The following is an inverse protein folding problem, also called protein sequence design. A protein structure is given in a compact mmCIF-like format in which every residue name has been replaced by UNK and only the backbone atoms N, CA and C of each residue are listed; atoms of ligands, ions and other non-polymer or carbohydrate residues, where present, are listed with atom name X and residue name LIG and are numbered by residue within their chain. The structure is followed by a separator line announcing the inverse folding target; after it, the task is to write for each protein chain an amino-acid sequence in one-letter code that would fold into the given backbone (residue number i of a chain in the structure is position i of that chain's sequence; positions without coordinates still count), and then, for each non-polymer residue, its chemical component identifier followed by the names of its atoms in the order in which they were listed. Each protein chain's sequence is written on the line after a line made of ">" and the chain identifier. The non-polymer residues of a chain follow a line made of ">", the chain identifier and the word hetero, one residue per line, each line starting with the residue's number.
data_IF_237230470167
#
_entry.id   IF_237230470167
#
_cell.length_a   1.000
_cell.length_b   1.000
_cell.length_c   1.000
_cell.angle_alpha   90.00
_cell.angle_beta   90.00
_cell.angle_gamma   90.00
#
_symmetry.space_group_name_H-M   'P 1'
#
loop_
_entity.id
_entity.type
_entity.pdbx_description
1 polymer ?
#
# COMPACT_ATOMS: atom_id res chain seq x y z
N UNK A 1 -3.02 44.14 -37.75
CA UNK A 1 -1.77 43.69 -36.83
C UNK A 1 -2.89 43.09 -36.31
N UNK A 2 -2.88 41.58 -36.94
CA UNK A 2 -3.94 40.87 -35.73
C UNK A 2 -2.65 39.59 -35.36
N UNK A 3 -2.55 39.73 -33.78
CA UNK A 3 -1.36 38.65 -33.37
C UNK A 3 -1.86 37.34 -32.91
N UNK A 4 -1.52 36.78 -33.64
CA UNK A 4 -2.56 35.25 -33.39
C UNK A 4 -2.48 34.59 -31.80
N UNK A 5 -3.54 34.19 -31.07
CA UNK A 5 -3.33 33.63 -30.24
C UNK A 5 -2.27 32.18 -30.37
N UNK A 6 -1.24 32.45 -29.31
CA UNK A 6 -0.76 31.32 -28.87
C UNK A 6 -1.32 29.88 -28.21
N UNK A 7 -2.44 29.42 -28.99
CA UNK A 7 -2.66 28.28 -27.55
C UNK A 7 -1.78 26.98 -27.87
N UNK A 8 -0.94 27.12 -26.89
CA UNK A 8 0.00 26.22 -26.45
C UNK A 8 -0.71 25.40 -26.49
N UNK A 9 -0.86 24.05 -26.80
CA UNK A 9 -1.51 22.83 -26.63
C UNK A 9 -0.47 22.12 -25.66
N UNK A 10 -0.75 21.69 -24.26
CA UNK A 10 0.11 20.88 -23.66
C UNK A 10 0.07 19.69 -23.99
N UNK A 11 1.42 19.74 -24.34
CA UNK A 11 2.04 18.49 -25.00
C UNK A 11 2.34 16.91 -24.03
N UNK A 12 2.40 17.20 -22.68
CA UNK A 12 2.30 16.17 -21.69
C UNK A 12 1.30 16.08 -20.75
N UNK A 13 -0.21 15.39 -21.21
CA UNK A 13 -1.09 14.90 -20.27
C UNK A 13 -0.82 13.99 -19.12
N UNK A 14 -0.82 14.59 -17.96
CA UNK A 14 -0.79 13.87 -16.70
C UNK A 14 0.39 14.08 -16.03
N UNK A 15 0.16 13.74 -14.45
CA UNK A 15 0.93 14.26 -13.49
C UNK A 15 2.12 13.07 -13.45
N UNK A 16 3.48 13.69 -13.91
CA UNK A 16 4.66 12.63 -14.17
C UNK A 16 4.63 11.38 -12.76
N UNK A 17 4.98 10.44 -13.47
CA UNK A 17 5.08 9.09 -12.39
C UNK A 17 6.25 9.67 -11.38
N UNK A 18 5.59 9.13 -10.54
CA UNK A 18 6.62 9.41 -9.10
C UNK A 18 7.63 8.23 -8.99
N UNK A 19 7.17 7.27 -9.32
CA UNK A 19 8.19 5.97 -9.45
C UNK A 19 8.73 5.73 -11.29
N UNK A 20 9.71 5.21 -11.43
CA UNK A 20 10.31 5.64 -12.78
C UNK A 20 11.09 4.21 -12.55
N UNK A 21 11.90 3.75 -11.70
CA UNK A 21 12.66 2.57 -11.55
C UNK A 21 11.99 1.81 -10.04
N UNK A 22 12.17 0.40 -10.76
CA UNK A 22 11.98 -0.65 -9.67
C UNK A 22 12.54 -0.38 -8.26
N UNK A 23 13.89 0.17 -8.42
CA UNK A 23 14.82 -0.02 -7.13
C UNK A 23 14.13 1.40 -6.43
N UNK A 24 13.34 2.63 -6.76
CA UNK A 24 13.34 3.40 -6.44
C UNK A 24 11.46 3.25 -5.63
N UNK A 25 11.22 2.64 -6.27
CA UNK A 25 9.57 2.08 -5.46
C UNK A 25 10.01 1.03 -4.45
N UNK A 26 10.86 0.09 -4.31
CA UNK A 26 11.44 -0.81 -3.90
C UNK A 26 11.87 0.26 -2.11
N UNK A 27 12.75 0.95 -2.63
CA UNK A 27 13.60 1.85 -1.51
C UNK A 27 12.21 2.27 -0.96
N UNK A 28 11.28 3.32 -1.28
CA UNK A 28 10.16 3.69 -0.58
C UNK A 28 9.34 3.10 0.13
N UNK A 29 8.95 1.20 -0.36
CA UNK A 29 8.16 0.80 0.33
C UNK A 29 9.07 0.06 1.61
N UNK A 30 10.45 0.13 1.46
CA UNK A 30 11.40 -0.73 1.97
C UNK A 30 11.20 0.50 3.77
N UNK A 31 11.38 1.66 3.38
CA UNK A 31 11.29 2.39 4.14
C UNK A 31 9.65 2.81 4.93
N UNK A 32 8.66 2.20 4.52
CA UNK A 32 7.71 2.47 5.06
C UNK A 32 7.19 1.14 5.83
N UNK A 33 8.00 0.01 5.30
CA UNK A 33 7.83 -1.00 6.53
C UNK A 33 8.76 -0.83 7.67
N UNK A 34 9.43 -0.20 7.22
CA UNK A 34 10.58 0.62 8.38
C UNK A 34 10.14 0.94 9.29
N UNK A 35 9.30 2.02 9.06
CA UNK A 35 8.74 2.97 9.67
C UNK A 35 7.73 2.60 10.15
N UNK A 36 6.99 1.09 10.22
CA UNK A 36 6.34 0.61 10.75
C UNK A 36 6.25 -0.20 11.91
N UNK A 37 7.19 -0.86 11.65
CA UNK A 37 8.03 -1.79 12.69
C UNK A 37 8.63 -0.97 13.91
N UNK A 38 9.57 0.31 13.26
CA UNK A 38 9.59 1.44 14.74
C UNK A 38 8.81 2.31 15.18
N UNK A 39 7.57 1.87 14.82
CA UNK A 39 6.14 2.99 15.43
C UNK A 39 4.96 2.09 15.52
N UNK A 40 5.66 0.87 16.48
CA UNK A 40 4.26 0.54 17.16
C UNK A 40 3.02 1.28 17.21
N UNK A 41 1.35 0.31 17.42
CA UNK A 41 0.33 0.84 18.11
C UNK A 41 0.53 1.08 19.38
N UNK A 42 0.03 1.62 20.66
CA UNK A 42 -0.20 1.70 21.88
C UNK A 42 -1.57 1.13 22.42
N UNK A 43 -1.79 0.09 23.12
CA UNK A 43 -2.94 0.25 23.26
C UNK A 43 -2.93 0.02 24.99
N UNK A 44 -3.74 1.36 25.49
CA UNK A 44 -3.99 0.70 26.95
C UNK A 44 -4.82 -0.11 27.62
N UNK A 45 -3.97 -0.68 28.43
CA UNK A 45 -4.30 -2.15 29.45
C UNK A 45 -4.44 -1.78 30.52
N UNK A 46 -5.58 -2.29 31.60
CA UNK A 46 -5.65 -2.09 32.85
C UNK A 46 -4.94 -2.75 33.80
N UNK A 47 -3.92 -3.04 34.54
CA UNK A 47 -3.36 -4.07 34.96
C UNK A 47 -4.14 -4.33 36.55
N UNK A 48 -4.79 -5.16 36.45
CA UNK A 48 -5.79 -5.60 37.35
C UNK A 48 -4.99 -5.50 39.33
N UNK A 49 -3.50 -6.20 38.94
CA UNK A 49 -3.32 -6.79 40.03
C UNK A 49 -2.85 -5.49 40.98
N UNK A 50 -2.27 -4.15 40.28
CA UNK A 50 -1.51 -3.13 41.05
C UNK A 50 -2.82 -1.77 40.66
N UNK A 51 -3.59 -1.70 40.06
CA UNK A 51 -4.37 -0.51 39.55
C UNK A 51 -3.98 0.58 38.68
N UNK A 52 -2.70 0.18 38.26
CA UNK A 52 -1.88 1.09 36.87
C UNK A 52 -2.35 0.59 35.51
N UNK A 53 -2.05 1.83 34.86
CA UNK A 53 -2.81 1.48 33.97
C UNK A 53 -1.12 1.10 32.98
N UNK A 54 -0.83 0.48 32.14
CA UNK A 54 0.03 0.05 31.35
C UNK A 54 -0.15 -0.14 29.99
N UNK A 55 0.68 -0.06 29.26
CA UNK A 55 1.00 0.18 27.85
C UNK A 55 1.42 -1.17 26.81
N UNK A 56 0.52 -1.80 26.28
CA UNK A 56 1.15 -2.66 25.67
C UNK A 56 1.48 -2.38 24.16
N UNK A 57 2.33 -2.54 23.86
CA UNK A 57 2.97 -2.14 22.37
C UNK A 57 2.66 -3.15 21.38
N UNK A 58 1.51 -3.27 20.39
CA UNK A 58 1.01 -3.54 19.30
C UNK A 58 1.75 -3.42 18.37
N UNK A 59 1.82 -4.41 17.32
CA UNK A 59 2.29 -4.23 15.51
C UNK A 59 1.65 -3.67 15.03
N UNK A 60 2.13 -2.91 14.04
CA UNK A 60 0.83 -2.04 13.60
C UNK A 60 0.66 -3.05 11.94
N UNK A 61 0.05 -3.00 11.35
CA UNK A 61 -0.42 -3.87 10.29
C UNK A 61 -0.25 -3.20 8.95
N UNK A 62 0.43 -3.96 8.15
CA UNK A 62 1.28 -3.01 6.80
C UNK A 62 -0.43 -3.03 5.85
N UNK A 63 -0.01 -1.51 5.51
CA UNK A 63 -1.60 -1.62 4.05
C UNK A 63 -0.94 -1.05 2.96
N UNK A 64 -1.79 -1.47 1.86
CA UNK A 64 -1.28 -0.52 0.25
C UNK A 64 -1.73 0.84 0.79
N UNK A 65 -2.94 1.19 1.73
CA UNK A 65 -3.34 2.58 1.42
C UNK A 65 -2.84 3.55 2.62
N UNK A 66 -2.15 2.56 3.86
CA UNK A 66 -0.76 3.20 4.56
C UNK A 66 0.31 3.65 3.59
N UNK A 67 0.82 2.68 3.22
CA UNK A 67 2.34 2.52 1.89
C UNK A 67 1.73 4.38 1.30
N UNK A 68 0.86 4.47 0.63
CA UNK A 68 0.12 5.31 -0.56
C UNK A 68 0.52 6.76 0.39
N UNK A 69 -0.42 6.68 1.91
CA UNK A 69 -0.18 7.72 2.90
C UNK A 69 1.12 8.22 3.01
N UNK A 70 1.65 7.45 3.48
CA UNK A 70 3.30 7.45 3.51
C UNK A 70 4.20 8.45 2.64
N UNK A 71 3.54 7.68 1.64
CA UNK A 71 4.94 8.63 0.19
C UNK A 71 3.91 9.54 -0.41
N UNK A 72 2.31 10.10 0.23
CA UNK A 72 1.53 11.09 -0.13
C UNK A 72 1.30 11.01 -1.90
N UNK A 73 0.78 9.64 -2.29
CA UNK A 73 0.45 9.27 -3.29
C UNK A 73 -0.76 9.01 -3.39
N UNK A 74 -2.06 8.84 -4.58
CA UNK A 74 -2.99 8.66 -4.61
C UNK A 74 -3.08 7.11 -4.16
N UNK A 75 -4.31 6.84 -3.26
CA UNK A 75 -4.74 5.47 -3.02
C UNK A 75 -4.77 4.62 -3.92
N UNK A 76 -5.17 4.81 -4.97
CA UNK A 76 -5.03 3.90 -6.28
C UNK A 76 -3.92 4.05 -7.25
N UNK A 77 -2.81 4.31 -6.96
CA UNK A 77 -1.77 5.05 -7.64
C UNK A 77 -1.05 3.28 -8.03
N UNK A 78 -1.06 2.71 -7.00
CA UNK A 78 -0.25 1.30 -7.55
C UNK A 78 -0.67 0.62 -9.02
N UNK A 79 -2.24 0.82 -8.24
CA UNK A 79 -3.22 -0.25 -9.11
C UNK A 79 -3.22 0.65 -10.81
N UNK A 80 -3.25 2.19 -10.83
CA UNK A 80 -3.16 2.73 -12.43
C UNK A 80 -1.93 2.41 -12.70
N UNK A 81 -0.74 2.44 -12.15
CA UNK A 81 0.61 1.99 -11.91
C UNK A 81 0.77 0.63 -13.10
N UNK A 82 0.57 -0.72 -11.99
CA UNK A 82 0.20 -1.52 -12.82
C UNK A 82 -0.72 -1.67 -13.91
N UNK A 83 -1.39 -0.88 -14.00
CA UNK A 83 -2.77 -1.22 -15.32
C UNK A 83 -1.73 0.03 -16.58
N UNK A 84 -0.65 0.39 -16.30
CA UNK A 84 -0.39 1.99 -17.55
C UNK A 84 1.34 0.91 -17.76
N UNK A 85 1.70 -0.15 -16.89
CA UNK A 85 3.03 -0.52 -17.24
C UNK A 85 3.12 -0.93 -18.60
N UNK A 86 4.20 -0.81 -19.67
CA UNK A 86 4.63 -1.57 -20.44
C UNK A 86 5.05 -2.38 -20.67
N UNK A 87 4.79 -3.17 -21.59
CA UNK A 87 5.59 -4.93 -21.77
C UNK A 87 7.42 -5.13 -20.94
N UNK A 88 7.94 -3.76 -21.24
CA UNK A 88 9.23 -3.73 -21.24
C UNK A 88 9.76 -3.57 -19.64
N UNK A 89 8.79 -2.94 -18.93
CA UNK A 89 8.55 -2.43 -17.41
C UNK A 89 8.27 -3.70 -16.32
N UNK A 90 8.69 -4.95 -16.77
CA UNK A 90 8.32 -5.77 -16.25
C UNK A 90 8.85 -6.02 -14.66
N UNK A 91 9.82 -5.39 -14.61
CA UNK A 91 10.58 -5.57 -13.36
C UNK A 91 9.95 -4.54 -12.44
N UNK A 92 9.14 -3.75 -12.53
CA UNK A 92 7.87 -2.65 -11.97
C UNK A 92 7.12 -2.94 -11.54
N UNK A 93 6.46 -3.65 -12.33
CA UNK A 93 5.39 -4.84 -12.16
C UNK A 93 6.15 -6.02 -11.02
N UNK A 94 6.92 -6.80 -11.09
CA UNK A 94 7.24 -7.17 -9.89
C UNK A 94 7.56 -7.17 -8.77
N UNK A 95 8.43 -5.65 -8.76
CA UNK A 95 8.25 -4.78 -7.15
C UNK A 95 6.94 -4.44 -6.86
N UNK A 96 5.64 -4.16 -7.61
CA UNK A 96 4.76 -4.08 -7.16
C UNK A 96 4.21 -5.02 -6.65
N UNK A 97 3.91 -6.34 -7.19
CA UNK A 97 3.62 -7.60 -6.86
C UNK A 97 4.17 -8.25 -5.64
N UNK A 98 5.83 -7.75 -5.49
CA UNK A 98 6.77 -7.87 -4.39
C UNK A 98 6.03 -7.30 -3.08
N UNK A 99 5.98 -5.90 -3.30
CA UNK A 99 5.11 -4.90 -2.14
C UNK A 99 3.66 -5.50 -1.90
N UNK A 100 3.16 -5.82 -2.50
CA UNK A 100 1.78 -6.46 -2.48
C UNK A 100 1.64 -8.10 -1.47
N UNK A 101 2.00 -8.85 -1.78
CA UNK A 101 2.78 -9.96 -1.68
C UNK A 101 3.38 -9.46 -0.02
N UNK A 102 4.33 -8.74 0.56
CA UNK A 102 4.78 -8.73 2.03
C UNK A 102 3.70 -7.93 2.61
N UNK A 103 2.93 -6.97 2.08
CA UNK A 103 2.12 -6.67 2.96
C UNK A 103 0.85 -7.57 3.72
N UNK A 104 0.25 -8.90 2.67
CA UNK A 104 -0.53 -9.64 2.17
C UNK A 104 0.34 -10.82 3.88
N UNK A 105 1.73 -11.26 3.33
CA UNK A 105 2.21 -12.45 4.25
C UNK A 105 2.13 -11.56 5.54
N UNK A 106 2.49 -10.10 6.02
CA UNK A 106 2.85 -9.63 7.36
C UNK A 106 0.96 -10.09 8.22
N UNK A 107 -0.24 -9.37 6.99
CA UNK A 107 -1.25 -9.47 7.78
C UNK A 107 -1.76 -11.07 7.80
N UNK A 108 -1.32 -12.32 7.16
CA UNK A 108 -1.67 -13.23 7.36
C UNK A 108 -1.47 -14.03 8.91
N UNK A 109 0.39 -14.12 8.76
CA UNK A 109 0.97 -14.35 9.62
C UNK A 109 0.24 -13.61 11.10
N UNK A 110 0.50 -12.43 11.47
CA UNK A 110 0.52 -11.65 12.26
C UNK A 110 -1.13 -11.79 12.96
N UNK A 111 -1.99 -12.47 12.06
CA UNK A 111 -3.50 -13.38 12.36
C UNK A 111 -3.71 -14.33 12.82
N UNK A 112 -2.51 -14.80 12.25
CA UNK A 112 -2.31 -16.41 12.62
C UNK A 112 -1.54 -16.64 13.70
N UNK A 113 -0.79 -15.40 14.59
CA UNK A 113 -0.16 -15.76 16.06
C UNK A 113 -1.00 -14.94 16.59
N UNK A 114 -2.49 -14.26 16.57
CA UNK A 114 -3.19 -13.66 17.48
C UNK A 114 -2.82 -12.41 17.82
N UNK A 115 -1.69 -11.89 16.86
CA UNK A 115 -1.31 -10.05 16.87
C UNK A 115 -2.55 -9.27 15.98
N UNK A 116 -3.11 -9.58 15.02
CA UNK A 116 -4.23 -9.08 14.57
C UNK A 116 -5.58 -9.85 14.62
N UNK A 117 -6.77 -8.79 14.50
CA UNK A 117 -8.29 -9.63 15.11
C UNK A 117 -8.08 -10.72 13.17
N UNK A 118 -8.67 -11.50 13.97
CA UNK A 118 -8.26 -12.98 12.24
C UNK A 118 -9.60 -12.35 11.56
N UNK A 119 -11.04 -12.22 12.15
CA UNK A 119 -11.74 -11.61 11.43
C UNK A 119 -12.00 -10.49 10.35
N UNK A 120 -11.24 -9.27 11.06
CA UNK A 120 -10.83 -8.07 10.32
C UNK A 120 -10.16 -8.37 9.08
N UNK A 121 -8.95 -9.20 9.32
CA UNK A 121 -7.82 -9.39 8.14
C UNK A 121 -8.40 -10.34 7.34
N UNK A 122 -9.56 -10.85 7.52
CA UNK A 122 -9.76 -12.03 6.84
C UNK A 122 -11.15 -11.66 5.76
N UNK A 123 -11.87 -10.36 5.97
CA UNK A 123 -12.63 -9.81 5.64
C UNK A 123 -11.96 -8.35 4.53
N UNK A 124 -10.63 -8.02 5.09
CA UNK A 124 -9.94 -7.31 4.19
C UNK A 124 -9.24 -7.88 3.09
N UNK A 125 -8.43 -9.36 3.28
CA UNK A 125 -7.99 -10.57 2.40
C UNK A 125 -8.90 -10.66 1.22
N UNK A 126 -10.48 -10.96 2.07
CA UNK A 126 -11.38 -11.53 1.19
C UNK A 126 -12.05 -10.43 -0.12
N UNK A 127 -11.75 -8.90 0.88
CA UNK A 127 -12.21 -7.71 -0.37
C UNK A 127 -11.28 -7.77 -1.77
N UNK A 128 -9.86 -7.90 -1.18
CA UNK A 128 -9.16 -7.60 -2.26
C UNK A 128 -9.15 -9.20 -2.96
N UNK A 129 -9.72 -10.26 -3.22
CA UNK A 129 -10.33 -11.14 -3.89
C UNK A 129 -11.21 -11.26 -4.99
N UNK A 130 -12.22 -10.33 -4.22
CA UNK A 130 -13.60 -10.60 -4.93
C UNK A 130 -13.43 -9.76 -6.46
N UNK A 131 -12.48 -9.02 -6.56
CA UNK A 131 -12.22 -7.93 -7.58
C UNK A 131 -11.36 -8.93 -8.67
N UNK A 132 -11.76 -10.44 -8.53
CA UNK A 132 -10.95 -11.52 -9.67
C UNK A 132 -12.02 -11.95 -10.66
N UNK A 133 -13.56 -11.67 -9.74
CA UNK A 133 -14.40 -12.49 -10.78
C UNK A 133 -15.00 -11.79 -12.26
N UNK A 134 -13.75 -12.04 -12.72
CA UNK A 134 -14.60 -11.80 -14.51
C UNK A 134 -15.40 -12.36 -14.43
N UNK A 135 -16.45 -11.94 -15.48
CA UNK A 135 -17.51 -12.60 -15.75
C UNK A 135 -16.92 -13.62 -17.16
N UNK A 136 -16.64 -15.25 -16.86
CA UNK A 136 -16.36 -16.39 -17.86
C UNK A 136 -18.14 -16.31 -18.28
N UNK A 137 -18.82 -15.88 -19.01
CA UNK A 137 -19.95 -16.12 -19.95
C UNK A 137 -19.25 -16.80 -20.88
N UNK A 138 -19.11 -18.08 -21.33
CA UNK A 138 -19.76 -19.18 -21.99
C UNK A 138 -20.60 -18.90 -22.58
#
# INVERSE_FOLDING_TARGET
>A
MIQGNNCKRRTKHGRPRRFITPEALWQAASAYFEWCDINPLTKPELNRWYGKQDCISLIRPYTLRGFCQFNKIGVNYLKQLKASLAPHEQELYFTIIRIEKIIWVQQFEGACVGAFNPLIIARSLALNNKTQQVNLFF
#
